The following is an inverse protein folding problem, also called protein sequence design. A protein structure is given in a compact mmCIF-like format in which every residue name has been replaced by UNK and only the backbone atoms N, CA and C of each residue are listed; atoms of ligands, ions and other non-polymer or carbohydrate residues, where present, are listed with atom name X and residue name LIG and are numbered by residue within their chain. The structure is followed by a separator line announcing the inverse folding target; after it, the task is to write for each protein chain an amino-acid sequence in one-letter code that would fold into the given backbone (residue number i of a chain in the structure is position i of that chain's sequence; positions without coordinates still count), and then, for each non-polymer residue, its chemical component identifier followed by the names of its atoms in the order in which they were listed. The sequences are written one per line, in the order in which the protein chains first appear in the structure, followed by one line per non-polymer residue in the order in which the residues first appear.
data_IF_328997616814
#
_entry.id   IF_328997616814
#
_cell.length_a   1.000
_cell.length_b   1.000
_cell.length_c   1.000
_cell.angle_alpha   90.00
_cell.angle_beta   90.00
_cell.angle_gamma   90.00
#
_symmetry.space_group_name_H-M   'P 1'
#
loop_
_entity.id
_entity.type
_entity.pdbx_description
1 polymer ?
#
# COMPACT_ATOMS: atom_id res chain seq x y z
N UNK A 1 -2.31 8.62 -13.97
CA UNK A 1 -4.31 8.67 -13.47
C UNK A 1 -4.80 7.06 -14.27
N UNK A 2 -5.59 6.12 -14.20
CA UNK A 2 -6.17 5.28 -14.78
C UNK A 2 -7.91 5.94 -14.17
N UNK A 3 -8.90 5.24 -14.93
CA UNK A 3 -10.15 4.93 -14.52
C UNK A 3 -10.85 3.86 -15.12
N UNK A 4 -11.59 3.03 -13.98
CA UNK A 4 -11.95 1.91 -14.13
C UNK A 4 -13.19 2.04 -13.77
N UNK A 5 -14.25 1.03 -14.98
CA UNK A 5 -16.05 1.21 -14.44
C UNK A 5 -15.69 -0.18 -13.66
N UNK A 6 -16.56 -0.13 -12.74
CA UNK A 6 -17.25 -1.15 -11.79
C UNK A 6 -18.30 -1.26 -12.27
N UNK A 7 -18.53 -2.31 -11.59
CA UNK A 7 -20.10 -3.38 -12.14
C UNK A 7 -20.43 -4.24 -11.14
N UNK A 8 -21.71 -4.67 -10.95
CA UNK A 8 -22.31 -5.33 -9.72
C UNK A 8 -21.87 -6.84 -9.98
N UNK A 9 -21.50 -6.98 -11.07
CA UNK A 9 -20.33 -8.32 -11.11
C UNK A 9 -18.66 -8.08 -11.58
N UNK A 10 -18.35 -6.97 -10.97
CA UNK A 10 -16.99 -6.84 -10.99
C UNK A 10 -16.27 -5.26 -10.00
N UNK A 11 -16.20 -6.06 -8.61
CA UNK A 11 -15.55 -4.84 -7.67
C UNK A 11 -14.19 -4.77 -8.10
N UNK A 12 -13.43 -3.67 -7.41
CA UNK A 12 -12.02 -3.46 -7.40
C UNK A 12 -11.44 -2.97 -6.00
N UNK A 13 -10.21 -3.60 -5.98
CA UNK A 13 -9.77 -3.93 -4.85
C UNK A 13 -8.92 -2.26 -5.13
N UNK A 14 -8.00 -1.24 -4.68
CA UNK A 14 -7.25 -0.34 -4.55
C UNK A 14 -6.52 -0.15 -3.49
N UNK A 15 -4.92 0.36 -3.22
CA UNK A 15 -4.05 0.51 -2.65
C UNK A 15 -4.89 1.90 -1.84
N UNK A 16 -4.44 2.07 -0.34
CA UNK A 16 -5.59 3.71 0.22
C UNK A 16 -5.08 4.42 -0.37
N UNK A 17 -3.59 4.57 -0.82
CA UNK A 17 -3.03 5.67 -1.11
C UNK A 17 -2.80 5.97 -2.87
N UNK A 18 -3.43 5.34 -3.72
CA UNK A 18 -4.09 4.91 -5.22
C UNK A 18 -5.46 5.29 -5.41
N UNK A 19 -5.93 5.23 -4.61
CA UNK A 19 -7.72 5.94 -4.76
C UNK A 19 -7.68 7.11 -4.89
N UNK A 20 -8.46 7.55 -6.14
CA UNK A 20 -8.32 9.70 -6.02
C UNK A 20 -9.62 9.88 -6.48
N UNK A 21 -10.98 8.99 -6.34
CA UNK A 21 -12.15 10.21 -6.83
C UNK A 21 -13.04 8.67 -7.52
N UNK A 22 -14.44 8.66 -7.02
CA UNK A 22 -15.36 7.38 -7.71
C UNK A 22 -16.97 8.08 -7.92
N UNK A 23 -17.36 7.62 -8.73
CA UNK A 23 -19.21 8.03 -9.13
C UNK A 23 -20.03 7.93 -7.66
N UNK A 24 -21.13 8.43 -7.95
CA UNK A 24 -21.78 8.57 -6.65
C UNK A 24 -22.20 7.78 -6.17
N UNK A 25 -22.68 6.40 -7.15
CA UNK A 25 -23.41 5.10 -7.54
C UNK A 25 -22.27 4.19 -6.93
N UNK A 26 -21.20 4.50 -6.54
CA UNK A 26 -20.07 3.59 -6.09
C UNK A 26 -19.56 3.87 -5.19
N UNK A 27 -19.68 2.52 -3.90
CA UNK A 27 -19.72 2.54 -2.53
C UNK A 27 -18.36 2.19 -2.10
N UNK A 28 -17.80 2.50 -1.53
CA UNK A 28 -16.05 2.89 -0.64
C UNK A 28 -16.02 1.95 0.48
N UNK A 29 -15.68 0.64 1.01
CA UNK A 29 -15.69 -0.06 2.26
C UNK A 29 -13.84 0.01 2.24
N UNK A 30 -13.76 1.04 3.44
CA UNK A 30 -12.10 0.95 4.06
C UNK A 30 -11.92 -0.54 4.98
N UNK A 31 -12.67 -0.71 5.64
CA UNK A 31 -12.70 -2.13 6.33
C UNK A 31 -12.53 -3.38 6.06
N UNK A 32 -13.01 -3.60 4.86
CA UNK A 32 -12.82 -5.00 4.03
C UNK A 32 -10.70 -4.99 4.22
N UNK A 33 -11.14 -6.57 4.86
CA UNK A 33 -9.72 -7.26 4.49
C UNK A 33 -9.55 -7.35 6.50
N UNK A 34 -9.50 -8.80 6.96
CA UNK A 34 -8.79 -9.30 8.34
C UNK A 34 -7.74 -9.38 8.60
N UNK A 35 -7.15 -8.35 7.94
CA UNK A 35 -5.71 -7.77 7.62
C UNK A 35 -5.21 -7.20 8.45
N UNK A 36 -6.21 -6.47 9.55
CA UNK A 36 -6.02 -5.55 10.85
C UNK A 36 -4.94 -6.10 11.44
N UNK A 37 -4.67 -7.43 11.68
CA UNK A 37 -3.60 -7.99 12.62
C UNK A 37 -2.07 -7.99 12.09
N UNK A 38 -1.51 -7.94 10.94
CA UNK A 38 -1.25 -8.09 9.80
C UNK A 38 -0.27 -6.68 9.64
N UNK A 39 -0.84 -5.74 9.82
CA UNK A 39 -0.06 -4.13 9.32
C UNK A 39 -0.09 -3.27 10.40
N UNK A 40 -0.78 -3.83 11.24
CA UNK A 40 -0.89 -3.06 13.33
C UNK A 40 -2.30 -2.42 13.02
N UNK A 41 -2.25 -1.04 13.42
CA UNK A 41 -3.41 -0.16 14.08
C UNK A 41 -3.99 0.56 12.99
N UNK A 42 -3.10 0.87 12.41
CA UNK A 42 -3.33 1.86 11.43
C UNK A 42 -4.51 1.63 9.83
N UNK A 43 -5.38 0.40 10.32
CA UNK A 43 -6.55 0.54 9.41
C UNK A 43 -6.29 0.41 7.92
N UNK A 44 -7.34 -0.72 7.52
CA UNK A 44 -7.39 -1.25 5.79
C UNK A 44 -6.34 -0.17 5.26
N UNK A 45 -5.31 -1.35 4.56
CA UNK A 45 -4.52 -1.07 3.12
C UNK A 45 -4.92 -0.69 2.17
N UNK A 46 -6.08 -1.36 1.92
CA UNK A 46 -7.01 -2.25 0.47
C UNK A 46 -8.41 -1.05 1.02
N UNK A 47 -8.65 -0.46 0.07
CA UNK A 47 -9.91 -0.05 -0.40
C UNK A 47 -10.59 -1.09 -1.02
N UNK A 48 -11.93 -1.30 -1.02
CA UNK A 48 -13.06 -1.59 -2.01
C UNK A 48 -13.78 -1.26 -2.44
N UNK A 49 -13.94 -1.24 -3.60
CA UNK A 49 -14.66 -0.56 -4.58
C UNK A 49 -16.30 -1.02 -5.01
N UNK A 50 -17.30 -1.18 -4.64
CA UNK A 50 -18.38 -1.54 -5.31
C UNK A 50 -19.62 -0.97 -5.92
N UNK A 51 -20.51 -1.03 -6.78
CA UNK A 51 -21.41 -0.58 -7.21
C UNK A 51 -21.43 -0.59 -9.03
N UNK A 52 -21.93 0.65 -9.48
CA UNK A 52 -21.73 0.66 -11.36
C UNK A 52 -21.49 2.54 -11.11
N UNK A 53 -19.95 2.41 -11.93
CA UNK A 53 -19.81 3.68 -12.36
C UNK A 53 -18.10 3.75 -12.16
N UNK A 54 -17.62 4.73 -13.10
CA UNK A 54 -16.03 5.08 -12.46
C UNK A 54 -15.45 5.24 -11.84
N UNK A 55 -14.29 4.74 -11.47
CA UNK A 55 -13.52 5.09 -10.64
C UNK A 55 -11.86 5.52 -10.74
N UNK A 56 -11.36 6.35 -10.50
CA UNK A 56 -10.35 6.48 -10.65
C UNK A 56 -9.05 6.71 -9.85
N UNK A 57 -8.05 6.07 -10.09
CA UNK A 57 -7.32 5.78 -9.30
C UNK A 57 -5.95 6.83 -9.88
N UNK A 58 -4.83 6.74 -9.05
CA UNK A 58 -3.28 7.70 -9.41
C UNK A 58 -2.44 5.59 -9.07
N UNK A 59 -0.81 6.14 -9.28
CA UNK A 59 0.04 5.14 -9.32
C UNK A 59 1.53 6.09 -9.38
N UNK A 60 2.59 5.60 -8.96
CA UNK A 60 3.30 6.51 -8.39
C UNK A 60 4.76 6.21 -9.13
N UNK A 61 5.07 6.50 -10.35
CA UNK A 61 5.61 6.30 -11.71
C UNK A 61 5.08 5.67 -12.81
N UNK A 62 5.60 4.50 -13.19
CA UNK A 62 5.05 4.32 -14.24
C UNK A 62 4.13 3.13 -13.83
N UNK A 63 2.73 2.48 -14.83
CA UNK A 63 1.77 1.76 -14.66
C UNK A 63 1.80 0.64 -15.95
N UNK A 64 1.97 -0.37 -14.97
CA UNK A 64 2.30 -1.78 -15.99
C UNK A 64 0.31 -2.56 -15.52
N UNK A 65 0.06 -3.17 -16.20
CA UNK A 65 -1.38 -4.22 -16.21
C UNK A 65 -0.95 -5.13 -16.51
N UNK A 66 -1.75 -6.53 -15.63
CA UNK A 66 -1.19 -7.69 -15.77
C UNK A 66 -2.28 -8.19 -15.78
N UNK A 67 -2.95 -8.59 -16.83
CA UNK A 67 -4.29 -9.39 -17.51
C UNK A 67 -3.94 -11.04 -16.94
N UNK A 68 -4.20 -11.32 -15.99
CA UNK A 68 -4.04 -12.87 -15.55
C UNK A 68 -5.16 -13.89 -16.12
N UNK A 69 -4.29 -14.57 -17.00
CA UNK A 69 -5.58 -16.16 -17.00
C UNK A 69 -6.09 -17.12 -16.05
N UNK A 70 -7.09 -18.07 -15.76
CA UNK A 70 -7.38 -18.58 -15.21
C UNK A 70 -5.55 -20.02 -14.88
N UNK A 71 -5.53 -19.60 -13.71
CA UNK A 71 -4.49 -20.39 -13.81
C UNK A 71 -2.83 -20.16 -13.31
N UNK A 72 -2.81 -18.82 -14.00
CA UNK A 72 -1.67 -17.81 -14.28
C UNK A 72 -1.44 -16.89 -12.36
N UNK A 73 -0.11 -17.28 -12.16
CA UNK A 73 -0.54 -16.40 -10.89
C UNK A 73 0.99 -15.51 -11.24
N UNK A 74 0.75 -13.88 -9.60
CA UNK A 74 1.98 -13.30 -9.81
C UNK A 74 2.18 -12.74 -8.69
N UNK A 75 3.25 -12.21 -8.04
CA UNK A 75 3.46 -12.29 -7.03
C UNK A 75 4.55 -10.54 -7.21
N UNK A 76 3.60 -9.96 -6.15
CA UNK A 76 4.27 -8.55 -6.03
C UNK A 76 4.50 -7.78 -5.05
N UNK A 77 5.66 -7.33 -4.74
CA UNK A 77 5.99 -6.91 -3.42
C UNK A 77 4.75 -5.38 -2.85
N UNK A 78 4.58 -5.39 -1.70
CA UNK A 78 3.07 -4.90 -1.27
C UNK A 78 3.05 -3.27 -1.99
N UNK A 79 4.38 -2.95 -1.71
CA UNK A 79 4.65 -1.31 -2.07
C UNK A 79 4.97 -1.12 -3.84
N UNK A 80 4.39 -2.31 -4.33
CA UNK A 80 4.09 -1.76 -5.75
C UNK A 80 3.03 -1.81 -6.40
N UNK A 81 2.21 -2.71 -5.56
CA UNK A 81 0.30 -3.02 -5.54
C UNK A 81 -0.25 -1.51 -6.29
N UNK A 82 -0.97 -1.64 -6.81
CA UNK A 82 -2.18 -0.23 -7.01
C UNK A 82 -3.31 -0.85 -7.11
N UNK A 83 -3.69 -1.53 -8.04
CA UNK A 83 -5.13 -2.23 -7.68
C UNK A 83 -5.37 -3.33 -8.13
N UNK A 84 -6.82 -4.37 -7.91
CA UNK A 84 -6.46 -5.79 -8.51
C UNK A 84 -8.55 -5.77 -8.90
N UNK A 85 -8.87 -6.46 -9.66
CA UNK A 85 -10.59 -7.03 -10.20
C UNK A 85 -10.74 -8.05 -8.85
N UNK A 86 -12.09 -7.92 -8.65
CA UNK A 86 -12.03 -8.52 -7.76
C UNK A 86 -12.64 -9.98 -8.34
N UNK A 87 -12.06 -10.77 -9.55
CA UNK A 87 -12.37 -11.39 -9.88
C UNK A 87 -11.24 -12.50 -9.63
N UNK A 88 -10.10 -11.17 -9.04
CA UNK A 88 -8.94 -11.93 -8.82
C UNK A 88 -8.64 -12.76 -7.33
N UNK A 89 -7.72 -13.72 -6.79
CA UNK A 89 -7.89 -13.84 -6.08
C UNK A 89 -6.59 -13.59 -5.18
N UNK A 90 -6.23 -13.26 -3.80
CA UNK A 90 -5.36 -12.52 -3.44
C UNK A 90 -4.76 -12.81 -2.12
N UNK A 91 -3.85 -13.49 -2.11
CA UNK A 91 -2.77 -13.79 -0.56
C UNK A 91 -1.77 -12.77 -0.46
N UNK A 92 -1.54 -12.73 1.21
CA UNK A 92 -0.55 -12.59 1.24
C UNK A 92 0.41 -13.09 2.01
N UNK A 93 1.82 -12.69 1.57
CA UNK A 93 2.94 -13.51 2.97
C UNK A 93 4.25 -12.92 2.85
N UNK A 94 4.70 -13.40 3.71
CA UNK A 94 6.09 -12.93 3.74
C UNK A 94 7.09 -13.39 2.52
N UNK A 95 7.61 -12.84 2.26
CA UNK A 95 8.88 -13.00 1.32
C UNK A 95 10.10 -13.47 1.92
N UNK A 96 9.89 -14.86 1.05
CA UNK A 96 11.05 -16.18 1.68
C UNK A 96 12.69 -15.76 0.92
N UNK A 97 13.53 -15.23 1.65
CA UNK A 97 14.65 -15.28 1.14
C UNK A 97 15.60 -14.39 2.08
N UNK A 98 16.60 -14.61 2.45
CA UNK A 98 17.33 -14.32 3.42
C UNK A 98 18.08 -13.27 3.67
N UNK A 99 17.47 -12.46 3.50
CA UNK A 99 17.75 -10.58 4.11
C UNK A 99 16.78 -10.29 5.09
N UNK A 100 17.16 -11.35 6.72
CA UNK A 100 16.08 -10.90 8.10
C UNK A 100 16.39 -9.41 8.45
N UNK A 101 17.14 -8.55 8.18
CA UNK A 101 17.52 -7.46 8.23
C UNK A 101 16.29 -6.34 8.19
N UNK A 102 15.89 -6.48 7.17
CA UNK A 102 14.78 -5.42 6.64
C UNK A 102 13.70 -5.46 7.61
N UNK A 103 12.69 -6.02 8.30
CA UNK A 103 11.83 -6.00 9.05
C UNK A 103 11.15 -5.03 10.15
N UNK A 104 12.23 -3.58 10.01
CA UNK A 104 11.35 -3.03 11.04
C UNK A 104 10.49 -1.91 10.54
N UNK A 105 9.97 -2.08 8.97
CA UNK A 105 8.91 -0.74 8.52
C UNK A 105 7.93 -1.66 7.35
N UNK A 106 7.48 -2.86 7.53
CA UNK A 106 6.68 -3.21 6.93
C UNK A 106 7.55 -3.82 5.72
N UNK A 107 8.32 -3.83 5.10
CA UNK A 107 8.77 -4.33 3.98
C UNK A 107 9.12 -5.48 3.88
N UNK A 108 9.56 -6.34 3.01
CA UNK A 108 9.14 -8.00 2.99
C UNK A 108 7.74 -8.88 3.03
N UNK A 109 6.68 -8.32 2.86
CA UNK A 109 5.22 -8.54 2.36
C UNK A 109 5.38 -8.34 0.83
N UNK A 110 4.65 -9.75 0.28
CA UNK A 110 4.51 -9.83 -0.85
C UNK A 110 3.04 -9.84 -1.20
N UNK A 111 2.17 -9.82 -2.30
CA UNK A 111 0.85 -10.53 -2.83
C UNK A 111 1.04 -11.58 -3.49
N UNK A 112 1.08 -12.39 -3.21
CA UNK A 112 0.44 -13.79 -4.29
C UNK A 112 -0.97 -13.42 -5.24
N UNK A 113 -1.38 -13.02 -6.28
CA UNK A 113 -2.36 -12.83 -7.19
C UNK A 113 -3.02 -14.17 -7.73
N UNK A 114 -3.81 -14.73 -8.18
CA UNK A 114 -4.09 -15.34 -9.13
C UNK A 114 -5.33 -15.08 -9.83
N UNK A 115 -5.30 -15.35 -11.41
CA UNK A 115 -6.35 -15.25 -12.27
C UNK A 115 -7.72 -15.86 -11.84
N UNK A 116 -8.87 -15.21 -12.59
CA UNK A 116 -8.21 -14.21 -14.08
C UNK A 116 -9.01 -13.32 -13.59
N UNK A 117 -8.27 -12.09 -14.04
CA UNK A 117 -8.49 -10.89 -13.93
C UNK A 117 -7.47 -10.11 -14.03
N UNK A 118 -7.50 -8.72 -13.85
CA UNK A 118 -6.44 -7.50 -13.77
C UNK A 118 -5.77 -7.73 -12.63
N UNK A 119 -4.77 -7.22 -12.60
CA UNK A 119 -3.73 -6.45 -11.65
C UNK A 119 -3.01 -5.38 -12.44
N UNK A 120 -3.01 -4.23 -11.03
CA UNK A 120 -2.05 -2.92 -11.74
C UNK A 120 -1.15 -3.09 -10.77
N UNK A 121 0.20 -2.90 -11.31
CA UNK A 121 1.12 -2.40 -10.74
C UNK A 121 1.84 -0.95 -11.02
N UNK A 122 2.98 -0.47 -9.98
CA UNK A 122 3.66 0.79 -10.63
C UNK A 122 4.99 0.33 -9.97
N UNK A 123 6.08 1.13 -10.81
CA UNK A 123 7.02 1.23 -10.93
C UNK A 123 8.20 1.72 -9.71
N UNK A 124 7.55 2.25 -8.97
CA UNK A 124 8.15 3.18 -8.23
C UNK A 124 7.48 2.85 -6.63
N UNK A 125 7.91 2.47 -5.44
CA UNK A 125 7.23 2.38 -4.24
C UNK A 125 7.57 3.55 -3.40
N UNK A 126 6.73 4.32 -2.87
CA UNK A 126 6.78 5.32 -2.24
C UNK A 126 7.39 5.29 -0.53
N UNK A 127 7.24 3.96 -0.31
CA UNK A 127 8.26 4.01 1.34
C UNK A 127 9.16 4.13 1.06
N UNK A 128 9.77 3.35 -0.17
CA UNK A 128 11.60 3.49 -0.71
C UNK A 128 12.36 4.67 -0.49
N UNK A 129 10.93 5.75 -1.34
CA UNK A 129 11.40 6.88 -1.81
C UNK A 129 11.52 7.48 -0.45
N UNK A 130 10.87 7.64 0.62
CA UNK A 130 10.95 8.24 1.94
C UNK A 130 12.38 7.67 2.87
N UNK A 131 12.32 6.59 2.57
CA UNK A 131 13.57 5.71 3.15
C UNK A 131 14.61 6.18 2.31
N UNK A 132 14.93 6.07 1.27
CA UNK A 132 16.05 7.13 0.45
C UNK A 132 16.36 8.51 1.34
N UNK A 133 15.30 9.47 0.91
CA UNK A 133 15.07 10.80 1.74
C UNK A 133 15.70 11.13 3.28
N UNK A 134 14.99 9.91 4.14
CA UNK A 134 15.52 9.82 5.84
C UNK A 134 16.85 9.56 5.37
N UNK A 135 17.42 8.64 5.21
CA UNK A 135 19.21 8.04 4.58
C UNK A 135 19.70 9.42 4.40
N UNK A 136 19.28 10.72 3.14
CA UNK A 136 19.90 11.76 3.52
C UNK A 136 20.22 12.77 4.06
N UNK A 137 18.98 13.00 5.82
CA UNK A 137 19.03 14.00 5.99
C UNK A 137 19.40 13.51 7.44
N UNK A 138 20.59 14.82 7.44
CA UNK A 138 21.41 14.47 8.43
C UNK A 138 20.51 14.13 9.95
N UNK A 139 20.68 13.45 10.23
CA UNK A 139 20.48 12.92 12.22
C UNK A 139 21.12 13.59 12.42
N UNK A 140 19.52 14.46 13.10
CA UNK A 140 19.68 15.70 14.48
C UNK A 140 20.43 14.90 15.61
N UNK A 141 21.35 15.25 15.78
CA UNK A 141 22.12 14.96 17.40
C UNK A 141 21.09 14.92 17.98
N UNK A 142 20.77 14.48 18.83
CA UNK A 142 19.79 14.78 20.45
C UNK A 142 20.52 15.57 20.79
N UNK A 143 20.73 16.97 20.98
CA UNK A 143 21.62 17.43 22.29
C UNK A 143 20.53 16.94 23.16
N UNK A 144 21.53 16.36 23.93
CA UNK A 144 21.30 16.13 25.61
C UNK A 144 21.20 17.60 26.12
N UNK A 145 19.92 17.56 26.60
CA UNK A 145 19.16 19.05 27.04
C UNK A 145 20.11 19.29 28.30
N UNK A 146 20.55 20.10 28.55
CA UNK A 146 21.57 20.57 30.11
C UNK A 146 20.99 21.30 29.96
N UNK A 147 20.28 20.04 31.61
CA UNK A 147 19.82 20.89 32.64
C UNK A 147 19.94 22.17 33.07
N UNK A 148 19.18 23.22 32.93
CA UNK A 148 19.40 24.84 32.96
C UNK A 148 18.58 24.53 34.78
N UNK A 149 18.89 23.71 35.31
CA UNK A 149 18.74 23.82 36.88
C UNK A 149 19.61 24.30 37.83
N UNK A 150 21.09 24.86 37.37
CA UNK A 150 22.06 25.44 38.24
C UNK A 150 22.56 27.05 38.59
N UNK A 151 21.28 27.82 38.43
CA UNK A 151 21.81 29.05 38.19
C UNK A 151 21.01 30.12 38.75
N UNK A 152 19.90 29.73 39.75
CA UNK A 152 18.96 30.04 40.93
C UNK A 152 19.80 29.85 42.28
N UNK A 153 20.51 29.61 42.98
CA UNK A 153 20.85 29.05 44.14
C UNK A 153 21.84 29.97 44.89
N UNK A 154 22.25 31.35 45.06
CA UNK A 154 22.99 32.07 45.33
C UNK A 154 22.62 33.54 46.03
N UNK A 155 21.68 33.21 46.72
CA UNK A 155 21.54 34.88 48.02
C UNK A 155 21.46 33.92 48.77
#
# INVERSE_FOLDING_TARGET
IITFDVSPATSLFIQKGSWLANDTNVSIDTQWGGFKNMFGSEGGFIIRADGQGPVVFGCYGALEVWDLQAGQSLTVDTGHMVAYEGTVTMNIRKATGGLMQTFKSGEGLVFDFSGPGKVWTQTRNPNELLGWIQSMMPTGGATSGGSIGGLFNRA
#
